data_IF_401088781291
#
_entry.id   IF_401088781291
#
_cell.length_a   1.000
_cell.length_b   1.000
_cell.length_c   1.000
_cell.angle_alpha   90.00
_cell.angle_beta   90.00
_cell.angle_gamma   90.00
#
_symmetry.space_group_name_H-M   'P 1'
#
loop_
_entity.id
_entity.type
_entity.pdbx_description
1 polymer ?
#
# COMPACT_ATOMS: atom_id res chain seq x y z
N UNK A 1 -5.88 34.99 45.17
CA UNK A 1 -6.58 33.98 44.82
C UNK A 1 -7.34 33.63 43.50
N UNK A 2 -8.20 34.85 43.21
CA UNK A 2 -8.86 34.34 42.14
C UNK A 2 -8.23 34.23 40.79
N UNK A 3 -7.15 35.31 40.78
CA UNK A 3 -6.13 35.68 39.88
C UNK A 3 -5.22 33.93 39.78
N UNK A 4 -4.77 33.50 40.70
CA UNK A 4 -3.74 32.36 40.82
C UNK A 4 -4.64 30.93 40.36
N UNK A 5 -5.94 30.95 40.66
CA UNK A 5 -7.14 29.95 40.02
C UNK A 5 -6.86 29.96 38.45
N UNK A 6 -7.04 31.37 38.23
CA UNK A 6 -7.44 31.32 36.62
C UNK A 6 -6.43 31.31 35.63
N UNK A 7 -4.63 31.41 36.70
CA UNK A 7 -3.65 31.07 35.69
C UNK A 7 -3.69 29.39 35.94
N UNK A 8 -3.43 28.67 36.76
CA UNK A 8 -3.61 27.17 36.96
C UNK A 8 -4.55 26.50 35.72
N UNK A 9 -5.57 27.20 35.46
CA UNK A 9 -6.61 26.61 34.62
C UNK A 9 -6.56 26.99 33.35
N UNK A 10 -5.45 27.97 33.03
CA UNK A 10 -5.30 28.05 31.47
C UNK A 10 -4.42 27.35 31.09
N UNK A 11 -3.09 27.26 32.07
CA UNK A 11 -1.63 26.81 32.07
C UNK A 11 -2.04 24.71 31.95
N UNK A 12 -3.17 24.43 32.59
CA UNK A 12 -3.92 22.95 32.88
C UNK A 12 -4.50 22.80 30.85
N UNK A 13 -5.71 24.09 30.41
CA UNK A 13 -6.18 23.80 29.21
C UNK A 13 -4.60 23.82 28.13
N UNK A 14 -3.61 24.87 28.17
CA UNK A 14 -2.50 24.77 27.44
C UNK A 14 -1.62 23.33 27.02
N UNK A 15 -1.62 22.19 28.39
CA UNK A 15 -1.56 20.76 28.41
C UNK A 15 -1.92 20.13 27.74
N UNK A 16 -3.09 20.12 28.08
CA UNK A 16 -4.39 19.50 27.50
C UNK A 16 -4.32 19.38 25.99
N UNK A 17 -4.48 20.68 25.39
CA UNK A 17 -4.66 20.70 23.82
C UNK A 17 -3.58 20.41 22.95
N UNK A 18 -1.68 20.72 23.91
CA UNK A 18 -0.84 20.43 23.82
C UNK A 18 -0.65 18.38 23.65
N UNK A 19 -1.22 18.33 24.20
CA UNK A 19 -1.60 16.51 24.19
C UNK A 19 -2.39 15.59 23.38
N UNK A 20 -3.36 16.57 23.26
CA UNK A 20 -4.63 16.27 22.01
C UNK A 20 -4.08 16.22 20.84
N UNK A 21 -3.04 17.43 20.49
CA UNK A 21 -2.96 17.64 18.88
C UNK A 21 -1.43 16.41 19.03
N UNK A 22 -0.64 16.48 19.88
CA UNK A 22 0.14 15.03 19.71
C UNK A 22 -0.07 13.96 19.40
N UNK A 23 -1.64 13.59 20.34
CA UNK A 23 -2.37 12.11 20.01
C UNK A 23 -3.10 12.14 18.32
N UNK A 24 -3.76 13.33 18.27
CA UNK A 24 -4.20 13.47 16.69
C UNK A 24 -3.41 13.07 15.78
N UNK A 25 -2.34 13.70 15.86
CA UNK A 25 -1.22 13.80 14.89
C UNK A 25 -0.51 12.14 15.04
N UNK A 26 -0.23 11.36 15.92
CA UNK A 26 0.30 10.22 15.88
C UNK A 26 -1.06 9.16 15.37
N UNK A 27 -2.22 9.43 15.55
CA UNK A 27 -3.40 8.44 15.14
C UNK A 27 -3.13 8.50 13.29
N UNK A 28 -3.06 9.69 12.19
CA UNK A 28 -3.50 9.17 10.94
C UNK A 28 -1.71 9.32 9.74
N UNK A 29 -1.20 8.96 11.05
CA UNK A 29 0.22 8.49 9.53
C UNK A 29 -0.01 7.33 9.09
N UNK A 30 -0.98 7.19 8.10
CA UNK A 30 -1.16 6.19 7.43
C UNK A 30 0.23 6.48 6.47
N UNK A 31 1.07 5.10 6.61
CA UNK A 31 2.32 5.52 5.71
C UNK A 31 1.64 5.67 3.49
N UNK A 32 2.57 7.19 3.17
CA UNK A 32 1.87 6.86 1.84
C UNK A 32 2.52 6.12 1.09
N UNK A 33 1.96 5.39 0.07
CA UNK A 33 1.53 4.57 -0.96
C UNK A 33 2.87 4.67 -1.37
N UNK A 34 4.27 3.97 -1.89
CA UNK A 34 5.48 4.38 -2.43
C UNK A 34 5.37 4.60 -3.92
N UNK A 35 4.03 3.90 -4.46
CA UNK A 35 3.74 4.57 -6.05
C UNK A 35 2.38 3.74 -5.86
N UNK A 36 1.69 4.46 -6.97
CA UNK A 36 -0.02 4.37 -7.11
C UNK A 36 -0.02 4.09 -8.70
N UNK A 37 -1.04 3.18 -8.48
CA UNK A 37 -1.30 2.64 -10.16
C UNK A 37 -2.62 2.20 -10.46
N UNK A 38 -3.80 2.27 -11.58
CA UNK A 38 -5.00 2.22 -11.72
C UNK A 38 -4.95 1.50 -12.53
N UNK A 39 -5.69 0.28 -12.30
CA UNK A 39 -6.23 -1.04 -13.39
C UNK A 39 -7.86 -0.68 -13.57
N UNK A 40 -7.85 -1.24 -14.56
CA UNK A 40 -9.26 -0.85 -15.76
C UNK A 40 -9.78 -2.01 -15.61
N UNK A 41 -10.78 -2.37 -14.25
CA UNK A 41 -10.91 -3.19 -14.20
C UNK A 41 -11.17 -4.05 -12.97
N UNK A 42 -12.03 -4.64 -12.90
CA UNK A 42 -12.61 -4.66 -11.10
C UNK A 42 -12.21 -5.67 -10.29
N UNK A 43 -11.47 -5.28 -8.93
CA UNK A 43 -10.65 -6.02 -8.07
C UNK A 43 -10.33 -8.04 -8.06
N UNK A 44 -11.73 -8.00 -8.37
CA UNK A 44 -11.61 -9.62 -8.56
C UNK A 44 -11.15 -10.04 -9.47
N UNK A 45 -11.10 -9.21 -10.65
CA UNK A 45 -10.40 -9.58 -12.21
C UNK A 45 -9.00 -9.43 -11.93
N UNK A 46 -8.23 -8.58 -11.20
CA UNK A 46 -7.46 -8.51 -11.13
C UNK A 46 -5.99 -9.16 -9.93
N UNK A 47 -7.38 -10.08 -9.18
CA UNK A 47 -6.63 -10.72 -8.28
C UNK A 47 -6.65 -12.34 -8.78
N UNK A 48 -7.72 -12.75 -10.10
CA UNK A 48 -7.45 -13.77 -10.52
C UNK A 48 -6.46 -13.34 -11.20
N UNK A 49 -5.69 -12.56 -12.26
CA UNK A 49 -4.57 -12.04 -12.80
C UNK A 49 -3.52 -12.33 -12.15
N UNK A 50 -3.77 -11.98 -10.67
CA UNK A 50 -2.03 -11.84 -9.85
C UNK A 50 -2.45 -13.73 -9.77
N UNK A 51 -3.15 -14.02 -9.53
CA UNK A 51 -3.17 -15.80 -9.01
C UNK A 51 -3.11 -16.87 -10.14
N UNK A 52 -3.37 -16.17 -11.64
CA UNK A 52 -3.07 -16.92 -13.00
C UNK A 52 -1.58 -16.84 -13.14
N UNK A 53 -1.09 -15.54 -13.23
CA UNK A 53 0.16 -15.15 -13.30
C UNK A 53 1.28 -16.18 -12.17
N UNK A 54 0.98 -16.22 -10.56
CA UNK A 54 2.02 -16.79 -10.04
C UNK A 54 2.03 -18.00 -10.23
N UNK A 55 0.60 -18.96 -10.88
CA UNK A 55 0.74 -20.03 -10.87
C UNK A 55 1.92 -20.43 -11.72
N UNK A 56 1.65 -20.06 -12.67
CA UNK A 56 2.77 -19.97 -14.08
C UNK A 56 4.01 -19.90 -13.62
N UNK A 57 4.22 -19.20 -12.77
CA UNK A 57 6.05 -18.82 -12.34
C UNK A 57 6.57 -19.58 -10.61
N UNK A 58 7.07 -20.13 -11.36
CA UNK A 58 7.28 -20.94 -9.44
C UNK A 58 8.34 -20.26 -8.19
N UNK A 59 9.32 -19.41 -9.04
CA UNK A 59 9.59 -18.03 -8.62
C UNK A 59 8.56 -17.35 -7.50
N UNK A 60 7.65 -17.29 -7.83
CA UNK A 60 6.66 -15.87 -7.75
C UNK A 60 5.68 -16.76 -6.09
N UNK A 61 5.75 -16.06 -5.36
CA UNK A 61 4.33 -16.79 -4.35
C UNK A 61 2.81 -15.51 -4.52
N UNK A 62 1.96 -15.81 -4.68
CA UNK A 62 0.62 -14.60 -4.42
C UNK A 62 -0.18 -14.80 -3.23
N UNK A 63 0.13 -14.21 -2.24
CA UNK A 63 -1.08 -14.24 -1.26
C UNK A 63 -1.93 -13.13 -0.63
N UNK A 64 -3.51 -13.21 -0.85
CA UNK A 64 -4.23 -12.53 -0.56
C UNK A 64 -4.13 -12.38 1.35
N UNK A 65 -3.70 -11.02 2.06
CA UNK A 65 -2.91 -11.36 3.64
C UNK A 65 -4.07 -10.59 4.26
N UNK A 66 -4.52 -9.93 4.05
CA UNK A 66 -6.26 -9.39 4.60
C UNK A 66 -6.91 -8.84 3.48
N UNK A 67 -8.59 -8.13 4.09
CA UNK A 67 -9.63 -7.84 3.47
C UNK A 67 -10.17 -7.01 4.26
N UNK A 68 -10.34 -5.67 4.07
CA UNK A 68 -10.42 -4.89 5.41
C UNK A 68 -11.74 -3.93 4.69
N UNK A 69 -12.35 -3.63 5.35
CA UNK A 69 -13.59 -2.92 4.78
C UNK A 69 -15.24 -4.14 4.95
N UNK A 70 -16.26 -3.55 4.33
CA UNK A 70 -18.06 -4.03 4.43
C UNK A 70 -18.71 -3.49 2.94
N UNK A 71 -19.60 -4.68 3.03
CA UNK A 71 -20.48 -4.49 1.70
C UNK A 71 -20.95 -2.59 1.57
N UNK A 72 -21.15 -2.03 2.38
CA UNK A 72 -21.12 -0.88 2.34
C UNK A 72 -20.24 0.29 1.75
N UNK A 73 -18.97 -0.07 2.19
CA UNK A 73 -18.09 0.90 1.98
C UNK A 73 -17.30 0.41 0.45
N UNK A 74 -17.36 -1.05 0.07
CA UNK A 74 -16.33 -1.51 -0.51
C UNK A 74 -15.72 -2.28 0.41
N UNK A 75 -14.33 -3.02 0.01
CA UNK A 75 -13.21 -3.77 0.42
C UNK A 75 -11.96 -3.62 -0.25
N UNK A 76 -11.14 -2.87 0.45
CA UNK A 76 -9.61 -3.17 0.36
C UNK A 76 -8.80 -4.00 0.74
N UNK A 77 -8.53 -4.62 -0.48
CA UNK A 77 -7.86 -5.98 -0.31
C UNK A 77 -5.73 -5.50 -0.22
N UNK A 78 -5.68 -6.38 1.07
CA UNK A 78 -4.32 -6.55 0.90
C UNK A 78 -3.63 -7.54 0.44
N UNK A 79 -2.33 -8.00 -0.23
CA UNK A 79 -1.66 -8.75 -0.97
C UNK A 79 -0.27 -8.42 -0.37
N UNK A 80 0.49 -9.67 -0.45
CA UNK A 80 1.60 -9.93 -0.64
C UNK A 80 2.21 -10.40 -1.47
N UNK A 81 3.24 -10.22 -2.49
CA UNK A 81 3.81 -11.06 -3.82
C UNK A 81 5.14 -10.87 -3.38
N UNK A 82 5.66 -12.23 -2.71
CA UNK A 82 6.91 -12.56 -3.19
C UNK A 82 8.16 -13.29 -4.28
N UNK A 83 8.61 -12.94 -4.30
CA UNK A 83 9.48 -13.37 -5.43
C UNK A 83 10.79 -13.66 -4.95
N UNK A 84 11.54 -15.34 -5.38
CA UNK A 84 12.37 -15.65 -5.09
C UNK A 84 13.27 -15.62 -6.08
N UNK A 85 14.56 -15.47 -6.66
CA UNK A 85 15.57 -15.69 -7.27
C UNK A 85 16.92 -16.81 -6.53
N UNK A 86 17.85 -16.64 -7.36
CA UNK A 86 18.84 -17.34 -6.40
C UNK A 86 20.26 -16.30 -6.02
N UNK A 87 19.52 -14.76 -6.27
CA UNK A 87 20.30 -13.80 -5.86
C UNK A 87 19.36 -13.13 -4.66
N UNK A 88 18.24 -12.81 -5.01
CA UNK A 88 17.37 -11.97 -3.87
C UNK A 88 15.80 -12.47 -3.71
N UNK A 89 15.81 -12.39 -2.44
CA UNK A 89 14.21 -12.30 -2.08
C UNK A 89 13.34 -11.30 -2.03
N UNK A 90 12.44 -11.20 -2.77
CA UNK A 90 11.85 -9.60 -2.93
C UNK A 90 10.42 -9.38 -2.24
N UNK A 91 10.07 -8.78 -1.20
CA UNK A 91 8.55 -8.82 -0.87
C UNK A 91 8.24 -7.47 -1.52
N UNK A 92 6.39 -7.41 -2.14
CA UNK A 92 5.84 -6.38 -2.24
C UNK A 92 5.03 -6.63 -1.58
N UNK A 93 4.28 -5.60 -1.08
CA UNK A 93 2.69 -5.11 -0.20
C UNK A 93 2.15 -4.36 -1.09
N UNK A 94 0.51 -4.68 -1.60
CA UNK A 94 -0.39 -4.02 -2.44
C UNK A 94 -1.63 -4.27 -1.65
N UNK A 95 -1.88 -3.19 -1.79
CA UNK A 95 -3.52 -2.60 -1.42
C UNK A 95 -4.12 -2.44 -2.64
N UNK A 96 -5.54 -3.18 -2.76
CA UNK A 96 -6.42 -2.99 -3.67
C UNK A 96 -7.58 -2.35 -3.38
N UNK A 97 -7.98 -1.16 -3.94
CA UNK A 97 -9.96 -1.41 -3.36
C UNK A 97 -10.62 -0.64 -5.25
N UNK A 98 -11.77 -0.88 -5.17
CA UNK A 98 -12.64 0.02 -6.44
C UNK A 98 -12.76 1.09 -6.16
N UNK A 99 -11.89 1.43 -6.98
CA UNK A 99 -12.62 3.23 -7.08
C UNK A 99 -14.41 2.92 -7.19
N UNK A 100 -14.79 4.12 -6.58
CA UNK A 100 -16.23 3.90 -6.11
C UNK A 100 -16.77 5.46 -7.04
N UNK A 101 -16.20 6.18 -7.41
CA UNK A 101 -16.03 7.47 -8.14
C UNK A 101 -16.02 7.71 -9.26
N UNK A 102 -15.50 6.25 -10.06
CA UNK A 102 -15.22 6.10 -11.40
C UNK A 102 -16.71 5.80 -12.20
N UNK A 103 -17.82 6.08 -13.13
CA UNK A 103 -18.74 5.20 -13.89
C UNK A 103 -18.15 4.37 -15.07
N UNK A 104 -16.82 3.99 -14.93
CA UNK A 104 -16.34 3.10 -15.31
C UNK A 104 -16.07 2.31 -14.12
N UNK A 105 -15.84 0.10 -14.27
CA UNK A 105 -15.60 -0.45 -13.68
C UNK A 105 -13.45 -0.05 -13.17
N UNK A 106 -13.05 0.67 -12.31
CA UNK A 106 -11.40 0.70 -12.25
C UNK A 106 -11.21 0.53 -10.67
N UNK A 107 -10.15 0.12 -10.20
CA UNK A 107 -9.46 -0.62 -9.21
C UNK A 107 -8.28 0.28 -9.02
N UNK A 108 -7.96 0.83 -7.65
CA UNK A 108 -7.00 1.82 -7.56
C UNK A 108 -5.79 0.87 -6.71
N UNK A 109 -4.89 0.93 -7.22
CA UNK A 109 -3.65 -0.37 -6.58
C UNK A 109 -2.29 0.73 -6.13
N UNK A 110 -1.91 0.49 -4.47
CA UNK A 110 -1.46 0.71 -4.04
C UNK A 110 -0.11 0.39 -3.72
N UNK A 111 0.92 0.06 -4.06
CA UNK A 111 1.71 -0.42 -3.60
C UNK A 111 2.83 0.16 -2.30
N UNK A 112 2.52 -0.59 -1.60
CA UNK A 112 2.51 -0.42 0.09
C UNK A 112 4.38 -0.30 1.11
N UNK A 113 4.58 -1.76 0.15
CA UNK A 113 6.08 -2.30 0.53
C UNK A 113 6.75 -2.54 -0.55
N UNK A 114 8.08 -2.17 -0.63
CA UNK A 114 8.88 -2.71 -1.58
C UNK A 114 10.46 -3.05 -0.54
N UNK A 115 10.70 -4.87 -0.22
CA UNK A 115 11.71 -5.02 0.47
C UNK A 115 12.22 -6.13 -0.04
N UNK A 116 13.85 -5.78 -0.16
CA UNK A 116 15.02 -7.40 -0.65
C UNK A 116 15.23 -7.88 0.96
N UNK A 117 14.44 -9.08 1.34
CA UNK A 117 15.30 -9.97 2.49
C UNK A 117 16.27 -10.65 2.69
N UNK A 118 16.93 -10.78 1.60
CA UNK A 118 18.54 -11.12 1.56
C UNK A 118 19.40 -9.67 1.78
N UNK A 119 18.94 -8.52 1.43
CA UNK A 119 19.84 -7.68 1.45
C UNK A 119 19.88 -6.64 2.86
N UNK A 120 17.99 -6.98 3.41
CA UNK A 120 17.51 -6.20 4.53
C UNK A 120 17.73 -4.41 4.33
N UNK A 121 17.50 -4.50 2.60
CA UNK A 121 16.92 -3.20 2.48
C UNK A 121 15.94 -2.86 1.52
N UNK A 122 15.35 -1.68 1.61
CA UNK A 122 13.74 -1.52 1.14
C UNK A 122 12.88 -0.87 1.99
N UNK A 123 11.77 -0.99 1.87
CA UNK A 123 10.62 -1.03 3.35
C UNK A 123 9.73 0.30 2.72
N UNK A 124 8.77 0.86 3.29
CA UNK A 124 7.58 1.57 2.99
C UNK A 124 7.97 3.15 2.58
N UNK A 125 8.98 3.20 2.52
CA UNK A 125 9.95 4.76 2.04
C UNK A 125 9.99 5.25 0.57
N UNK A 126 9.23 6.24 0.15
CA UNK A 126 9.17 6.39 -1.53
C UNK A 126 10.65 6.92 -1.60
N UNK A 127 11.52 7.73 -0.85
CA UNK A 127 13.12 8.25 -1.35
C UNK A 127 13.59 7.67 -1.19
N UNK A 128 13.97 6.53 -0.96
CA UNK A 128 15.24 5.71 -0.76
C UNK A 128 15.40 5.21 -2.03
N UNK A 129 16.92 4.73 -2.43
CA UNK A 129 17.52 4.79 -3.74
C UNK A 129 17.05 3.37 -3.96
N UNK A 130 16.90 2.66 -2.88
CA UNK A 130 17.00 1.46 -2.94
C UNK A 130 15.45 1.15 -3.57
N UNK A 131 14.66 1.70 -3.12
CA UNK A 131 13.22 1.62 -2.92
C UNK A 131 12.84 1.80 -4.66
N UNK A 132 13.18 3.10 -5.01
CA UNK A 132 13.29 3.00 -6.46
C UNK A 132 13.64 2.13 -7.33
N UNK A 133 14.73 1.12 -7.25
CA UNK A 133 15.05 0.29 -7.95
C UNK A 133 13.95 -0.69 -8.07
N UNK A 134 13.84 -1.51 -6.24
CA UNK A 134 12.97 -2.03 -6.42
C UNK A 134 11.37 -1.58 -7.12
N UNK A 135 10.86 -0.20 -7.20
CA UNK A 135 9.59 -0.53 -8.00
C UNK A 135 9.86 -0.77 -9.43
N UNK A 136 10.99 -0.02 -9.92
CA UNK A 136 11.34 -0.20 -11.10
C UNK A 136 11.61 -1.73 -11.38
N UNK A 137 11.61 -2.80 -10.83
CA UNK A 137 11.53 -4.33 -10.90
C UNK A 137 10.42 -4.91 -10.83
N UNK A 138 9.21 -3.89 -9.73
CA UNK A 138 7.88 -4.46 -9.93
C UNK A 138 7.56 -3.77 -10.86
N UNK A 139 7.51 -2.96 -11.53
CA UNK A 139 7.10 -2.20 -12.88
C UNK A 139 7.59 -3.14 -14.41
N UNK A 140 8.56 -3.96 -14.32
CA UNK A 140 9.28 -4.29 -15.04
C UNK A 140 9.08 -6.01 -15.30
N UNK A 141 8.68 -6.56 -14.17
CA UNK A 141 9.30 -7.84 -13.72
C UNK A 141 7.58 -8.13 -13.71
N UNK A 142 6.84 -7.91 -12.77
CA UNK A 142 5.56 -7.84 -11.84
C UNK A 142 4.37 -7.15 -13.27
N UNK A 143 3.84 -5.75 -13.59
CA UNK A 143 3.25 -5.53 -14.05
C UNK A 143 3.23 -5.62 -15.29
N UNK A 144 4.78 -5.45 -16.06
CA UNK A 144 4.34 -5.35 -17.35
C UNK A 144 4.01 -7.09 -17.90
N UNK A 145 4.24 -8.31 -17.62
CA UNK A 145 4.20 -9.30 -17.65
C UNK A 145 2.73 -9.58 -17.63
N UNK A 146 2.28 -9.10 -16.61
CA UNK A 146 0.57 -9.09 -16.24
C UNK A 146 -0.16 -8.70 -17.80
N UNK A 147 0.62 -7.14 -17.85
CA UNK A 147 -0.32 -6.26 -18.82
C UNK A 147 -0.36 -7.28 -20.12
N UNK A 148 1.23 -7.64 -20.44
CA UNK A 148 1.19 -8.49 -21.72
C UNK A 148 0.65 -9.77 -21.87
N UNK A 149 0.68 -10.54 -20.73
CA UNK A 149 0.40 -12.22 -20.71
C UNK A 149 -0.90 -11.94 -19.86
N UNK A 150 -1.25 -11.56 -19.80
CA UNK A 150 -3.09 -11.16 -18.80
C UNK A 150 -4.36 -10.69 -20.03
N UNK A 151 -3.57 -9.32 -20.23
CA UNK A 151 -4.21 -8.80 -20.82
C UNK A 151 -4.58 -7.41 -20.20
N UNK A 152 -4.50 -7.12 -18.91
CA UNK A 152 -4.35 -6.27 -17.89
C UNK A 152 -4.13 -4.92 -18.23
N UNK A 153 -5.06 -4.18 -18.21
CA UNK A 153 -4.60 -2.24 -18.16
C UNK A 153 -4.34 -2.01 -17.36
N UNK A 154 -3.15 -1.64 -16.75
CA UNK A 154 -2.78 -1.00 -15.21
C UNK A 154 -1.69 0.10 -15.83
N UNK A 155 -2.23 1.49 -15.73
CA UNK A 155 -1.42 2.36 -15.73
C UNK A 155 -1.01 3.27 -14.20
N UNK A 156 0.45 3.21 -13.95
CA UNK A 156 0.70 4.79 -13.41
C UNK A 156 0.03 5.59 -13.13
N UNK A 157 -0.16 6.12 -11.87
CA UNK A 157 -1.08 7.45 -11.57
C UNK A 157 -0.18 8.45 -11.78
#
# INVERSE_FOLDING_TARGET
>A
MKKTILITIALGFILFTAIFIYFVSGVSSVSPPIKKYQYFGSVNQLLSGFEKYSSNHSDMTFKITDTVGGIENGYAYYMTIEIMNNKHNITYRIMCEQNKDDKNIKTNVNLILAFDETNKTGGYQMKGKVVEVLVKQFDLGVLKPLKDKQNIQINPL
#
